data_IF_925937643371
#
_entry.id   IF_925937643371
#
_cell.length_a   1.000
_cell.length_b   1.000
_cell.length_c   1.000
_cell.angle_alpha   90.00
_cell.angle_beta   90.00
_cell.angle_gamma   90.00
#
_symmetry.space_group_name_H-M   'P 1'
#
loop_
_entity.id
_entity.type
_entity.pdbx_description
1 polymer ?
#
# COMPACT_ATOMS: atom_id res chain seq x y z
N UNK A 1 10.31 1.69 2.97
CA UNK A 1 9.03 2.79 2.63
C UNK A 1 8.97 3.78 3.86
N UNK A 2 9.25 4.77 3.91
CA UNK A 2 8.87 6.11 4.48
C UNK A 2 7.28 5.84 5.32
N UNK A 3 7.01 6.42 6.47
CA UNK A 3 5.82 6.44 6.87
C UNK A 3 4.61 7.98 5.75
N UNK A 4 5.91 8.48 5.57
CA UNK A 4 5.45 9.55 4.52
C UNK A 4 4.69 8.91 2.83
N UNK A 5 5.49 8.05 2.79
CA UNK A 5 4.95 7.39 1.50
C UNK A 5 4.04 6.62 1.76
N UNK A 6 3.74 6.12 2.63
CA UNK A 6 2.13 4.85 2.71
C UNK A 6 1.15 6.48 3.09
N UNK A 7 1.58 7.65 3.52
CA UNK A 7 0.36 8.46 3.16
C UNK A 7 0.35 8.85 1.97
N UNK A 8 1.70 9.44 1.48
CA UNK A 8 1.19 9.28 0.23
C UNK A 8 0.89 8.61 -1.03
N UNK A 9 0.40 7.64 -1.02
CA UNK A 9 0.17 6.09 -1.13
C UNK A 9 -1.97 6.38 -0.90
N UNK A 10 -2.08 6.55 0.14
CA UNK A 10 -3.04 6.50 0.68
C UNK A 10 -4.43 7.59 0.24
N UNK A 11 -3.41 8.97 0.41
CA UNK A 11 -3.82 9.72 -0.23
C UNK A 11 -4.00 9.99 -1.49
N UNK A 12 -3.38 9.04 -2.60
CA UNK A 12 -3.60 8.89 -4.05
C UNK A 12 -4.61 7.98 -4.01
N UNK A 13 -5.00 7.07 -3.61
CA UNK A 13 -5.84 6.17 -3.30
C UNK A 13 -7.49 7.07 -3.13
N UNK A 14 -7.44 7.91 -1.59
CA UNK A 14 -8.43 8.72 -1.19
C UNK A 14 -8.77 10.12 -2.81
N UNK A 15 -7.47 10.17 -3.24
CA UNK A 15 -7.63 10.76 -4.46
C UNK A 15 -8.67 10.46 -5.81
N UNK A 16 -8.73 9.21 -5.97
CA UNK A 16 -9.41 8.45 -6.38
C UNK A 16 -11.24 7.98 -5.68
N UNK A 17 -10.86 8.44 -4.84
CA UNK A 17 -12.37 7.91 -4.05
C UNK A 17 -12.32 6.56 -3.02
N UNK A 18 -11.46 6.23 -2.86
CA UNK A 18 -11.00 5.06 -2.22
C UNK A 18 -10.77 5.37 -0.49
N UNK A 19 -11.03 4.80 0.47
CA UNK A 19 -10.89 5.15 1.52
C UNK A 19 -10.96 3.77 2.45
N UNK A 20 -10.19 4.02 3.66
CA UNK A 20 -9.66 2.90 4.42
C UNK A 20 -10.96 2.53 5.06
N UNK A 21 -11.37 1.05 4.98
CA UNK A 21 -12.75 0.65 6.23
C UNK A 21 -12.29 0.51 7.51
N UNK A 22 -11.28 0.73 7.78
CA UNK A 22 -10.72 0.43 9.41
C UNK A 22 -10.23 1.63 9.75
N UNK A 23 -10.51 1.90 10.95
CA UNK A 23 -9.97 3.47 11.69
C UNK A 23 -8.70 3.32 12.64
N UNK A 24 -7.96 2.02 11.60
CA UNK A 24 -6.46 1.49 12.60
C UNK A 24 -6.19 1.45 11.39
N UNK A 25 -5.68 2.42 10.94
CA UNK A 25 -5.43 2.40 9.53
C UNK A 25 -3.41 1.96 9.81
N UNK A 26 -2.76 1.47 10.43
CA UNK A 26 -1.51 0.98 11.04
C UNK A 26 -1.59 -0.46 11.85
N UNK A 27 -2.99 -0.47 12.11
CA UNK A 27 -2.94 -2.01 13.17
C UNK A 27 -3.50 -3.01 12.58
N UNK A 28 -3.16 -3.18 11.34
CA UNK A 28 -3.42 -3.93 10.22
C UNK A 28 -2.58 -4.91 9.94
N UNK A 29 -2.57 -5.94 11.38
CA UNK A 29 -2.11 -7.47 11.94
C UNK A 29 -0.72 -7.90 10.92
N UNK A 30 0.36 -7.50 11.44
CA UNK A 30 1.30 -8.15 10.81
C UNK A 30 1.26 -10.03 10.76
N UNK A 31 0.25 -10.39 9.92
CA UNK A 31 0.09 -11.86 9.61
C UNK A 31 1.27 -12.29 8.85
N UNK A 32 2.16 -12.54 9.01
CA UNK A 32 2.97 -13.30 8.32
C UNK A 32 3.85 -12.67 7.01
N UNK A 33 4.34 -11.35 7.76
CA UNK A 33 5.16 -10.31 7.48
C UNK A 33 4.43 -9.35 5.89
N UNK A 34 2.95 -9.73 6.16
CA UNK A 34 2.62 -8.78 5.23
C UNK A 34 1.51 -7.54 5.96
N UNK A 35 1.68 -5.83 5.91
CA UNK A 35 0.40 -5.42 6.13
C UNK A 35 -0.62 -5.54 4.99
N UNK A 36 -2.25 -5.56 5.34
CA UNK A 36 -3.39 -5.77 4.46
C UNK A 36 -4.00 -4.58 4.96
N UNK A 37 -4.80 -3.59 3.91
CA UNK A 37 -5.39 -2.53 3.93
C UNK A 37 -6.63 -2.94 2.48
N UNK A 38 -7.67 -2.86 3.78
CA UNK A 38 -8.94 -3.01 3.32
C UNK A 38 -9.61 -1.75 2.47
N UNK A 39 -9.73 -1.35 1.41
CA UNK A 39 -10.16 0.05 0.90
C UNK A 39 -11.56 0.11 0.06
N UNK A 40 -12.76 0.62 0.74
CA UNK A 40 -13.55 0.71 -0.20
C UNK A 40 -14.19 1.57 -1.29
N UNK A 41 -14.72 1.99 -2.23
CA UNK A 41 -14.82 3.01 -3.18
C UNK A 41 -16.39 3.75 -2.78
N UNK A 42 -16.27 5.00 -2.55
CA UNK A 42 -17.40 5.78 -1.84
C UNK A 42 -18.37 5.47 -2.90
N UNK A 43 -18.05 5.40 -4.02
CA UNK A 43 -19.34 5.56 -4.93
C UNK A 43 -20.16 4.57 -5.41
N UNK A 44 -19.17 3.04 -5.28
CA UNK A 44 -19.77 1.77 -5.80
C UNK A 44 -20.38 1.27 -4.75
N UNK A 45 -19.61 1.76 -3.73
CA UNK A 45 -19.30 0.71 -2.13
C UNK A 45 -18.38 -1.02 -2.48
N UNK A 46 -17.25 -0.59 -3.52
CA UNK A 46 -16.97 -1.75 -4.42
C UNK A 46 -15.84 -1.71 -3.09
N UNK A 47 -15.12 -2.86 -2.97
CA UNK A 47 -14.40 -3.27 -2.17
C UNK A 47 -12.66 -4.14 -2.80
N UNK A 48 -11.18 -3.39 -2.58
CA UNK A 48 -10.44 -4.11 -3.23
C UNK A 48 -9.15 -4.06 -1.67
N UNK A 49 -8.29 -5.26 -1.66
CA UNK A 49 -7.28 -5.44 -0.47
C UNK A 49 -6.34 -5.09 -1.13
N UNK A 50 -5.23 -4.17 -0.52
CA UNK A 50 -3.73 -4.14 -0.79
C UNK A 50 -3.46 -4.56 -0.21
N UNK A 51 -2.00 -5.45 -0.30
CA UNK A 51 -1.22 -6.45 0.53
C UNK A 51 -0.16 -5.84 0.41
N UNK A 52 0.71 -5.32 1.34
CA UNK A 52 2.13 -4.93 1.07
C UNK A 52 3.05 -5.85 1.98
N UNK A 53 4.13 -6.45 0.92
CA UNK A 53 4.93 -7.48 1.51
C UNK A 53 6.42 -6.48 1.50
N UNK A 54 6.46 -7.04 2.89
CA UNK A 54 8.00 -6.48 3.66
C UNK A 54 9.02 -7.38 3.48
N UNK A 55 10.30 -6.83 3.11
CA UNK A 55 11.54 -8.20 2.79
C UNK A 55 12.13 -7.39 4.05
N UNK A 56 12.54 -8.49 5.39
CA UNK A 56 13.00 -8.64 6.64
C UNK A 56 14.52 -8.82 6.42
N UNK A 57 15.62 -8.43 6.95
CA UNK A 57 17.19 -9.01 6.86
C UNK A 57 16.99 -10.15 7.15
N UNK A 58 17.50 -11.08 6.02
CA UNK A 58 17.73 -12.71 6.69
C UNK A 58 17.25 -13.08 6.96
N UNK A 59 15.59 -13.55 6.66
CA UNK A 59 14.50 -14.24 7.36
C UNK A 59 14.19 -13.54 8.53
N UNK A 60 14.54 -12.75 8.86
CA UNK A 60 13.45 -11.86 10.52
C UNK A 60 12.22 -11.36 10.01
N UNK A 61 11.50 -11.46 10.49
CA UNK A 61 10.04 -10.56 10.77
C UNK A 61 10.47 -9.40 10.07
N UNK A 62 10.24 -8.69 9.10
CA UNK A 62 10.09 -7.41 9.29
C UNK A 62 9.27 -6.14 9.79
N UNK A 63 9.75 -5.34 10.77
CA UNK A 63 8.74 -4.65 11.75
C UNK A 63 8.91 -3.53 11.38
N UNK A 64 9.81 -2.77 10.25
CA UNK A 64 9.53 -1.43 10.09
C UNK A 64 9.06 -1.49 8.72
N UNK A 65 8.17 -0.39 8.94
CA UNK A 65 7.87 0.06 7.28
C UNK A 65 8.51 0.70 6.25
N UNK A 66 9.87 0.79 6.77
CA UNK A 66 11.19 0.86 5.90
C UNK A 66 11.13 0.09 5.14
N UNK A 67 11.00 -1.60 5.51
CA UNK A 67 11.12 -2.80 4.65
C UNK A 67 10.33 -3.26 4.36
N UNK A 68 9.03 -2.31 3.26
CA UNK A 68 7.74 -2.77 2.67
C UNK A 68 9.00 -2.29 1.29
N UNK A 69 8.74 -3.30 0.37
CA UNK A 69 9.37 -3.73 -1.12
C UNK A 69 8.24 -3.63 -1.91
N UNK A 70 7.02 -4.00 -2.06
CA UNK A 70 6.37 -3.98 -2.81
C UNK A 70 4.71 -4.12 -2.34
N UNK A 71 3.49 -3.47 -2.84
CA UNK A 71 2.45 -3.84 -2.95
C UNK A 71 1.69 -4.75 -3.98
N UNK A 72 0.17 -5.35 -3.63
CA UNK A 72 -0.31 -6.34 -4.57
C UNK A 72 -1.79 -5.99 -4.31
N UNK A 73 -2.39 -5.45 -5.31
CA UNK A 73 -3.62 -5.49 -5.42
C UNK A 73 -4.43 -6.24 -6.44
N UNK A 74 -5.44 -6.79 -6.33
CA UNK A 74 -6.06 -8.06 -6.80
C UNK A 74 -5.20 -8.67 -8.11
N UNK A 75 -3.57 -9.27 -7.87
CA UNK A 75 -2.57 -9.55 -8.48
C UNK A 75 -1.99 -8.51 -9.20
N UNK A 76 -1.81 -7.27 -9.56
CA UNK A 76 -0.92 -6.41 -9.84
C UNK A 76 0.01 -5.78 -9.00
N UNK A 77 1.16 -5.14 -9.12
CA UNK A 77 1.91 -5.09 -8.13
C UNK A 77 2.69 -3.68 -8.46
N UNK A 78 2.81 -2.90 -7.40
CA UNK A 78 3.64 -1.88 -7.62
C UNK A 78 4.86 -1.87 -6.31
N UNK A 79 5.91 -1.88 -7.06
CA UNK A 79 7.07 -2.41 -6.81
C UNK A 79 7.68 -0.89 -6.28
N UNK A 80 8.08 -0.75 -4.83
CA UNK A 80 9.04 0.80 -4.23
C UNK A 80 10.16 0.59 -4.31
N UNK A 81 10.79 1.21 -5.02
CA UNK A 81 12.16 0.81 -5.82
C UNK A 81 12.67 1.72 -3.97
N UNK A 82 14.20 1.07 -3.75
CA UNK A 82 14.76 1.51 -2.86
C UNK A 82 15.30 2.78 -2.39
N UNK A 83 15.13 3.81 -3.47
CA UNK A 83 16.48 4.66 -3.80
C UNK A 83 14.83 6.00 -3.96
N UNK A 84 15.76 7.28 -3.32
CA UNK A 84 15.63 8.35 -3.45
C UNK A 84 15.07 8.79 -4.69
N UNK A 85 14.32 8.18 -5.22
CA UNK A 85 13.69 9.22 -6.61
C UNK A 85 12.26 8.76 -6.65
N UNK A 86 11.93 10.36 -7.10
CA UNK A 86 10.52 10.56 -7.06
C UNK A 86 9.86 9.55 -8.16
N UNK A 87 10.19 9.37 -9.17
CA UNK A 87 9.77 8.11 -10.06
C UNK A 87 8.72 7.04 -9.71
N UNK A 88 8.22 7.00 -8.72
CA UNK A 88 7.31 6.43 -7.77
C UNK A 88 5.89 6.64 -8.11
N UNK A 89 6.00 8.04 -8.04
CA UNK A 89 4.55 8.59 -7.84
C UNK A 89 4.10 8.69 -9.20
N UNK A 90 4.01 8.82 -10.40
CA UNK A 90 3.41 8.51 -11.08
C UNK A 90 3.31 7.33 -11.51
N UNK A 91 4.11 6.32 -11.20
CA UNK A 91 3.82 4.69 -11.11
C UNK A 91 2.71 4.21 -10.09
N UNK A 92 2.41 5.20 -9.27
CA UNK A 92 1.62 5.12 -7.86
C UNK A 92 -0.23 5.71 -8.91
N UNK A 93 0.22 6.55 -9.37
CA UNK A 93 -0.72 7.16 -9.65
C UNK A 93 -1.76 6.31 -11.14
N UNK A 94 -0.30 5.64 -11.96
CA UNK A 94 -1.16 4.92 -13.22
C UNK A 94 -1.83 3.66 -12.08
N UNK A 95 -0.49 3.26 -10.92
CA UNK A 95 -1.84 1.76 -10.37
C UNK A 95 -2.79 1.86 -9.85
N UNK A 96 -2.66 2.96 -9.28
CA UNK A 96 -4.39 3.04 -8.08
C UNK A 96 -5.36 3.43 -9.46
N UNK A 97 -5.19 4.20 -10.81
CA UNK A 97 -5.88 4.21 -11.47
C UNK A 97 -6.66 3.10 -12.64
N UNK A 98 -5.72 1.95 -12.49
CA UNK A 98 -6.69 0.51 -12.64
C UNK A 98 -7.73 -0.09 -12.06
N UNK A 99 -7.85 0.55 -10.71
CA UNK A 99 -8.79 0.55 -10.07
C UNK A 99 -9.76 1.32 -9.72
N UNK A 100 -9.71 2.24 -10.51
CA UNK A 100 -10.93 3.35 -10.30
C UNK A 100 -11.86 3.15 -11.45
#
# INVERSE_FOLDING_TARGET
MSRQRLNDLLGAFRGQGWDLDDLNEFDQILRDETVCWNLTQDSTNHQIQVDFHLFGDLGQVAEELEQIAYCECQGERLYFEKQSSDTWLPSLQQFVRQFS
#
